data_IF_922388705926
#
_entry.id   IF_922388705926
#
_cell.length_a   1.000
_cell.length_b   1.000
_cell.length_c   1.000
_cell.angle_alpha   90.00
_cell.angle_beta   90.00
_cell.angle_gamma   90.00
#
_symmetry.space_group_name_H-M   'P 1'
#
loop_
_entity.id
_entity.type
_entity.pdbx_description
1 polymer ?
#
# COMPACT_ATOMS: atom_id res chain seq x y z
N UNK A 1 -19.58 -16.36 -3.31
CA UNK A 1 -19.22 -15.01 -3.88
C UNK A 1 -18.52 -13.68 -3.40
N UNK A 2 -18.37 -12.74 -4.15
CA UNK A 2 -16.97 -12.39 -4.28
C UNK A 2 -17.19 -11.47 -3.35
N UNK A 3 -16.71 -10.80 -2.69
CA UNK A 3 -16.17 -9.80 -1.54
C UNK A 3 -16.27 -8.01 -2.16
N UNK A 4 -17.10 -7.56 -2.18
CA UNK A 4 -16.73 -6.15 -3.32
C UNK A 4 -17.25 -5.07 -2.20
N UNK A 5 -18.01 -5.37 -0.92
CA UNK A 5 -17.89 -3.84 -0.49
C UNK A 5 -16.45 -3.61 0.78
N UNK A 6 -15.93 -2.42 1.29
CA UNK A 6 -15.32 -1.86 1.64
C UNK A 6 -14.83 -2.45 3.35
N UNK A 7 -16.75 -3.10 3.50
CA UNK A 7 -16.44 -3.32 4.68
C UNK A 7 -15.60 -5.03 4.76
N UNK A 8 -16.19 -5.97 3.98
CA UNK A 8 -16.49 -7.32 3.30
C UNK A 8 -15.18 -7.75 3.09
N UNK A 9 -14.12 -7.09 2.69
CA UNK A 9 -12.89 -6.28 2.27
C UNK A 9 -11.80 -6.47 3.47
N UNK A 10 -12.24 -5.56 4.35
CA UNK A 10 -11.82 -5.04 5.55
C UNK A 10 -11.69 -6.44 6.51
N UNK A 11 -12.76 -7.14 6.21
CA UNK A 11 -12.78 -8.04 7.49
C UNK A 11 -11.94 -9.38 7.15
N UNK A 12 -12.35 -9.74 5.71
CA UNK A 12 -11.06 -10.82 4.73
C UNK A 12 -9.57 -10.55 5.39
N UNK A 13 -9.35 -9.79 4.87
CA UNK A 13 -7.68 -9.27 5.13
C UNK A 13 -7.67 -9.10 6.54
N UNK A 14 -8.33 -8.73 7.66
CA UNK A 14 -8.24 -8.41 8.82
C UNK A 14 -8.16 -10.45 9.37
N UNK A 15 -8.89 -10.59 8.72
CA UNK A 15 -8.68 -12.36 9.06
C UNK A 15 -7.30 -13.25 8.87
N UNK A 16 -6.89 -12.57 7.77
CA UNK A 16 -5.79 -13.36 7.25
C UNK A 16 -4.56 -12.93 7.87
N UNK A 17 -4.41 -11.54 8.15
CA UNK A 17 -3.47 -11.04 8.81
C UNK A 17 -3.10 -11.22 10.05
N UNK A 18 -4.49 -11.85 10.81
CA UNK A 18 -4.32 -11.81 12.25
C UNK A 18 -3.72 -13.37 12.56
N UNK A 19 -3.73 -14.34 11.27
CA UNK A 19 -3.40 -15.10 11.16
C UNK A 19 -1.71 -15.49 11.32
N UNK A 20 -1.17 -14.49 10.59
CA UNK A 20 0.20 -14.16 9.49
C UNK A 20 1.03 -13.96 10.82
N UNK A 21 2.43 -14.72 11.15
CA UNK A 21 3.57 -14.38 12.10
C UNK A 21 4.38 -13.14 11.14
N UNK A 22 4.69 -12.49 12.25
CA UNK A 22 5.90 -11.22 11.33
C UNK A 22 5.03 -9.92 11.20
N UNK A 23 2.83 -10.03 10.63
CA UNK A 23 2.40 -8.85 10.52
C UNK A 23 2.13 -7.79 11.69
N UNK A 24 3.00 -6.85 12.19
CA UNK A 24 2.52 -5.91 12.82
C UNK A 24 1.84 -4.91 12.72
N UNK A 25 1.26 -4.35 11.55
CA UNK A 25 -0.42 -3.82 11.29
C UNK A 25 -0.62 -3.94 9.50
N UNK A 26 -1.22 -3.66 9.15
CA UNK A 26 -2.15 -3.95 8.04
C UNK A 26 -3.40 -2.65 7.55
N UNK A 27 -2.85 -2.61 6.22
CA UNK A 27 -4.26 -1.31 5.60
C UNK A 27 -4.71 -1.32 4.23
N UNK A 28 -5.64 -1.28 4.47
CA UNK A 28 -6.47 -1.49 3.17
C UNK A 28 -6.45 0.05 1.94
N UNK A 29 -6.11 0.26 1.32
CA UNK A 29 -5.67 1.63 0.88
C UNK A 29 -5.93 1.30 -0.91
N UNK A 30 -6.18 2.29 -1.73
CA UNK A 30 -6.34 2.61 -2.74
C UNK A 30 -7.88 3.09 -3.37
N UNK A 31 -8.31 2.53 -4.16
CA UNK A 31 -9.32 2.93 -4.92
C UNK A 31 -10.77 2.46 -3.67
N UNK A 32 -10.72 1.07 -3.34
CA UNK A 32 -11.10 0.51 -2.25
C UNK A 32 -11.83 1.42 -0.88
N UNK A 33 -10.68 1.43 -0.73
CA UNK A 33 -10.27 2.74 0.69
C UNK A 33 -11.24 4.33 0.55
N UNK A 34 -10.88 4.39 -0.56
CA UNK A 34 -11.33 5.98 -0.69
C UNK A 34 -12.52 5.94 -1.77
N UNK A 35 -13.13 4.74 -1.42
CA UNK A 35 -14.72 4.91 -1.87
C UNK A 35 -14.88 5.13 -3.12
N UNK A 36 -14.04 5.11 -3.96
CA UNK A 36 -14.34 5.07 -5.48
C UNK A 36 -13.85 3.76 -6.38
N UNK A 37 -13.57 2.79 -5.71
CA UNK A 37 -13.94 1.54 -6.36
C UNK A 37 -14.97 0.96 -7.54
N UNK A 38 -14.60 0.58 -8.58
CA UNK A 38 -15.06 0.14 -9.03
C UNK A 38 -15.36 -1.33 -9.20
N UNK A 39 -16.27 -2.39 -10.11
CA UNK A 39 -16.18 -3.62 -9.69
C UNK A 39 -14.68 -4.63 -10.33
N UNK A 40 -14.12 -3.85 -11.21
CA UNK A 40 -12.77 -4.04 -11.66
C UNK A 40 -11.54 -3.43 -11.28
N UNK A 41 -11.55 -2.85 -9.46
CA UNK A 41 -10.93 -1.91 -9.20
C UNK A 41 -9.68 -3.27 -8.02
N UNK A 42 -8.68 -3.32 -8.67
CA UNK A 42 -7.73 -4.16 -7.62
C UNK A 42 -7.97 -3.79 -5.79
N UNK A 43 -7.73 -4.61 -5.25
CA UNK A 43 -7.74 -4.46 -3.74
C UNK A 43 -5.82 -4.76 -2.98
N UNK A 44 -5.47 -3.27 -2.79
CA UNK A 44 -4.31 -3.19 -2.34
C UNK A 44 -4.31 -3.18 -0.71
N UNK A 45 -3.47 -3.79 -0.61
CA UNK A 45 -3.08 -4.28 0.98
C UNK A 45 -1.68 -3.86 1.20
N UNK A 46 -1.39 -2.78 2.20
CA UNK A 46 -0.31 -3.11 2.60
C UNK A 46 -0.13 -3.24 3.72
N UNK A 47 1.25 -3.91 4.26
CA UNK A 47 2.02 -4.91 5.64
C UNK A 47 2.87 -4.14 5.77
N UNK A 48 2.93 -4.00 7.41
CA UNK A 48 4.18 -3.92 7.81
C UNK A 48 4.58 -4.53 8.95
N UNK A 49 5.97 -5.28 8.14
CA UNK A 49 6.58 -6.50 8.83
C UNK A 49 7.14 -6.56 10.10
N UNK A 50 7.24 -7.59 10.58
CA UNK A 50 8.61 -7.72 11.73
C UNK A 50 10.13 -7.82 10.99
N UNK A 51 11.36 -7.08 11.68
CA UNK A 51 12.35 -7.24 11.37
C UNK A 51 12.74 -8.64 10.50
N UNK A 52 12.41 -9.51 11.26
CA UNK A 52 12.41 -11.18 10.83
C UNK A 52 11.96 -11.44 9.79
N UNK A 53 11.19 -11.16 9.36
CA UNK A 53 10.52 -11.41 8.18
C UNK A 53 11.16 -10.22 6.93
N UNK A 54 11.48 -9.23 7.09
CA UNK A 54 12.53 -8.37 5.91
C UNK A 54 13.95 -9.32 6.07
N UNK A 55 14.70 -9.98 6.84
CA UNK A 55 16.15 -10.69 6.73
C UNK A 55 15.84 -12.21 6.37
N UNK A 56 15.03 -12.63 6.19
CA UNK A 56 14.23 -14.14 5.51
C UNK A 56 14.07 -13.70 3.87
N UNK A 57 13.01 -13.82 3.91
CA UNK A 57 12.93 -13.75 2.33
C UNK A 57 11.54 -12.97 1.94
N UNK A 58 11.54 -11.59 1.99
CA UNK A 58 10.48 -10.77 1.71
C UNK A 58 9.75 -10.69 0.90
N UNK A 59 10.03 -11.35 -0.54
CA UNK A 59 9.64 -11.42 -1.70
C UNK A 59 8.78 -12.31 -1.68
N UNK A 60 9.27 -13.86 -0.91
CA UNK A 60 8.29 -14.99 -0.99
C UNK A 60 7.15 -15.01 0.06
N UNK A 61 7.40 -13.94 0.94
CA UNK A 61 6.32 -13.75 1.88
C UNK A 61 5.38 -13.15 1.38
N UNK A 62 5.78 -11.91 0.54
CA UNK A 62 4.57 -10.79 0.17
C UNK A 62 3.52 -12.02 -0.84
N UNK A 63 4.61 -12.72 -1.65
CA UNK A 63 3.75 -13.28 -2.42
C UNK A 63 2.81 -14.46 -2.18
N UNK A 64 3.02 -15.45 -0.96
CA UNK A 64 2.02 -15.81 -0.38
C UNK A 64 1.45 -15.21 0.56
N UNK A 65 1.18 -14.26 0.92
CA UNK A 65 0.17 -13.63 1.34
C UNK A 65 -0.98 -13.12 0.27
N UNK A 66 0.06 -12.42 -0.57
CA UNK A 66 -1.17 -12.27 -1.85
C UNK A 66 -1.61 -13.35 -2.30
N UNK A 67 -1.39 -14.53 -2.48
CA UNK A 67 -1.78 -15.88 -2.69
C UNK A 67 -3.23 -16.22 -1.63
N UNK A 68 -2.80 -16.14 -0.70
CA UNK A 68 -4.18 -16.57 0.79
C UNK A 68 -4.78 -15.19 0.85
N UNK A 69 -5.00 -14.25 0.17
CA UNK A 69 -5.87 -12.87 0.10
C UNK A 69 -6.37 -13.08 -0.78
N UNK A 70 -5.75 -13.30 -2.03
CA UNK A 70 -6.72 -13.77 -3.42
C UNK A 70 -7.77 -15.13 -3.30
N UNK A 71 -6.97 -16.21 -2.55
CA UNK A 71 -8.22 -16.90 -2.24
C UNK A 71 -9.13 -16.88 -0.98
N UNK A 72 -8.97 -16.01 -0.52
CA UNK A 72 -9.71 -15.45 0.83
C UNK A 72 -10.91 -14.59 -0.25
N UNK A 73 -10.66 -13.58 -0.70
CA UNK A 73 -11.16 -12.51 -1.09
C UNK A 73 -12.06 -13.36 -2.71
N UNK A 74 -12.03 -14.61 -2.80
CA UNK A 74 -11.86 -15.00 -4.25
C UNK A 74 -11.78 -14.07 -5.53
N UNK A 75 -10.27 -13.56 -5.55
CA UNK A 75 -9.92 -12.37 -6.51
C UNK A 75 -8.51 -12.45 -6.76
N UNK A 76 -8.04 -11.97 -8.35
CA UNK A 76 -6.76 -12.40 -8.68
C UNK A 76 -6.28 -11.13 -8.59
N UNK A 77 -7.21 -9.92 -8.56
CA UNK A 77 -6.65 -8.25 -8.99
C UNK A 77 -6.39 -8.05 -7.15
N UNK A 78 -5.56 -8.62 -6.21
CA UNK A 78 -5.05 -8.30 -5.03
C UNK A 78 -3.37 -8.28 -5.02
N UNK A 79 -3.23 -7.07 -4.55
CA UNK A 79 -1.95 -6.07 -5.21
C UNK A 79 -1.61 -6.66 -3.18
N UNK A 80 -0.14 -6.83 -2.85
CA UNK A 80 0.60 -6.78 -1.85
C UNK A 80 1.52 -5.51 -1.48
N UNK A 81 1.60 -5.09 -0.58
CA UNK A 81 2.82 -3.82 -0.54
C UNK A 81 3.71 -3.85 0.93
N UNK A 82 4.84 -4.62 0.89
CA UNK A 82 5.74 -4.19 2.40
C UNK A 82 6.07 -2.92 2.24
N UNK A 83 5.13 -2.32 3.70
CA UNK A 83 5.14 -1.16 3.96
C UNK A 83 6.94 -1.14 4.54
N UNK A 84 7.70 -1.11 4.60
CA UNK A 84 9.04 -1.43 5.13
C UNK A 84 10.14 -1.04 4.25
N UNK A 85 9.54 -1.40 2.99
CA UNK A 85 10.90 -0.70 1.86
C UNK A 85 9.62 0.31 0.80
N UNK A 86 8.62 0.66 0.85
CA UNK A 86 7.51 1.38 0.56
C UNK A 86 8.80 2.14 0.10
N UNK A 87 7.99 3.06 -0.99
CA UNK A 87 8.74 4.56 -1.45
C UNK A 87 7.52 5.47 -0.93
N UNK A 88 8.21 6.91 -0.20
CA UNK A 88 8.18 7.86 0.93
C UNK A 88 7.01 8.64 0.13
N UNK A 89 6.65 8.39 -1.37
CA UNK A 89 5.47 8.75 -1.91
C UNK A 89 4.23 7.74 -1.43
N UNK A 90 4.46 6.78 -1.48
CA UNK A 90 3.47 5.44 -1.44
C UNK A 90 3.20 5.21 0.06
N UNK A 91 4.20 4.95 0.73
CA UNK A 91 4.43 4.96 2.26
C UNK A 91 3.58 5.69 3.20
N UNK A 92 3.32 7.36 2.67
CA UNK A 92 2.61 8.92 2.91
C UNK A 92 1.19 8.28 2.50
N UNK A 93 1.28 8.25 1.23
CA UNK A 93 -0.51 7.42 0.88
C UNK A 93 -1.24 6.63 1.91
N UNK A 94 -0.16 5.72 1.92
CA UNK A 94 -0.99 4.85 2.87
C UNK A 94 -1.26 5.04 4.17
N UNK A 95 -0.48 5.63 4.62
CA UNK A 95 -0.87 6.22 6.22
C UNK A 95 -1.76 7.63 6.28
N UNK A 96 -1.99 7.96 5.04
CA UNK A 96 -2.86 8.98 4.79
C UNK A 96 -4.09 9.33 4.64
N UNK A 97 -4.21 8.02 3.73
CA UNK A 97 -5.78 7.50 3.38
C UNK A 97 -6.09 6.20 3.41
N UNK A 98 -5.31 5.04 3.81
CA UNK A 98 -5.58 4.45 4.05
C UNK A 98 -6.26 3.68 5.04
N UNK A 99 -6.74 2.58 5.42
CA UNK A 99 -7.93 2.19 6.36
C UNK A 99 -7.45 1.27 7.37
N UNK A 100 -6.71 1.26 8.21
CA UNK A 100 -6.03 0.34 9.42
C UNK A 100 -7.35 -1.08 9.64
N UNK A 101 -6.22 -2.18 8.73
CA UNK A 101 -7.71 -3.20 9.24
C UNK A 101 -7.34 -4.23 10.40
N UNK A 102 -5.98 -4.27 10.93
CA UNK A 102 -5.33 -4.78 11.70
C UNK A 102 -4.03 -4.31 12.39
N UNK A 103 -4.07 -4.07 13.46
CA UNK A 103 -2.91 -3.01 14.45
C UNK A 103 -2.62 -4.41 15.57
N UNK A 104 -1.34 -5.17 15.54
CA UNK A 104 -0.48 -5.82 16.51
C UNK A 104 0.15 -5.24 17.48
N UNK A 105 0.70 -4.77 16.74
CA UNK A 105 1.96 -3.30 17.77
C UNK A 105 1.83 -1.94 17.08
N UNK A 106 0.95 -0.85 17.61
CA UNK A 106 0.41 0.20 18.19
C UNK A 106 1.94 0.80 17.89
N UNK A 107 2.73 0.82 19.09
CA UNK A 107 4.40 1.53 18.68
C UNK A 107 4.56 1.36 17.49
N UNK A 108 5.06 0.01 16.65
CA UNK A 108 5.21 -0.22 15.46
C UNK A 108 4.43 0.61 14.30
N UNK A 109 3.82 0.92 14.16
CA UNK A 109 2.61 1.14 13.02
C UNK A 109 2.67 2.84 13.38
N UNK A 110 2.72 3.59 14.99
CA UNK A 110 3.20 4.92 14.79
C UNK A 110 4.73 5.17 14.31
N UNK A 111 5.20 4.47 15.29
CA UNK A 111 6.97 4.84 14.43
C UNK A 111 7.09 4.95 13.02
N UNK A 112 6.00 3.76 12.03
CA UNK A 112 6.32 3.83 10.68
C UNK A 112 5.53 5.09 10.51
N UNK A 113 4.78 5.23 10.98
CA UNK A 113 3.56 6.66 10.16
C UNK A 113 4.26 7.74 10.27
N UNK A 114 5.28 8.03 10.93
CA UNK A 114 6.18 8.81 11.54
C UNK A 114 7.25 9.19 10.43
N UNK A 115 8.04 8.15 10.29
CA UNK A 115 9.40 7.89 9.18
C UNK A 115 8.69 8.27 8.16
N UNK A 116 7.26 7.60 7.52
CA UNK A 116 6.65 8.15 6.45
C UNK A 116 6.37 9.36 5.93
N UNK A 117 5.60 9.93 6.95
CA UNK A 117 5.44 11.27 6.52
C UNK A 117 6.50 12.22 6.75
N UNK A 118 7.79 11.95 7.83
CA UNK A 118 9.07 12.84 7.44
C UNK A 118 9.97 12.60 6.17
N UNK A 119 9.61 11.29 6.05
CA UNK A 119 10.46 10.66 4.34
C UNK A 119 9.69 11.15 3.52
N UNK A 120 8.43 12.18 3.31
CA UNK A 120 7.64 12.37 2.44
C UNK A 120 7.97 13.96 2.43
N UNK A 121 8.16 14.48 3.45
CA UNK A 121 8.43 16.00 3.98
C UNK A 121 10.16 16.46 2.60
N UNK A 122 10.71 15.43 3.42
CA UNK A 122 12.56 15.16 2.99
C UNK A 122 12.57 15.20 1.34
N UNK A 123 12.08 14.31 1.04
CA UNK A 123 11.35 13.95 -0.64
C UNK A 123 11.24 15.01 -1.33
N UNK A 124 10.31 15.94 -0.84
CA UNK A 124 9.71 17.02 -1.32
C UNK A 124 10.55 17.95 -2.40
N UNK A 125 11.55 18.22 -2.20
CA UNK A 125 12.44 19.04 -3.50
C UNK A 125 12.80 18.25 -4.60
N UNK A 126 13.05 16.97 -4.54
CA UNK A 126 13.07 15.89 -5.45
C UNK A 126 11.90 16.14 -6.16
N UNK A 127 10.66 15.91 -5.85
CA UNK A 127 9.48 15.61 -6.42
C UNK A 127 9.56 16.93 -7.21
N UNK A 128 9.20 18.43 -6.48
CA UNK A 128 9.48 19.11 -6.81
C UNK A 128 10.39 19.29 -8.33
N UNK A 129 11.00 18.66 -8.78
CA UNK A 129 12.74 18.98 -9.70
C UNK A 129 12.05 18.25 -10.80
N UNK A 130 11.52 16.98 -10.43
CA UNK A 130 10.81 15.95 -11.39
C UNK A 130 9.68 16.18 -11.92
N UNK A 131 8.95 16.79 -11.56
CA UNK A 131 7.37 17.54 -11.86
C UNK A 131 8.07 18.80 -12.49
N UNK A 132 8.53 19.46 -12.23
CA UNK A 132 9.09 20.08 -13.23
C UNK A 132 9.61 20.40 -14.70
N UNK A 133 10.76 19.29 -14.55
CA UNK A 133 11.62 18.48 -15.74
C UNK A 133 10.63 17.71 -16.51
N UNK A 134 9.55 17.09 -15.65
CA UNK A 134 8.55 16.34 -16.85
C UNK A 134 7.41 17.94 -17.58
N UNK A 135 7.12 18.51 -16.83
CA UNK A 135 6.15 19.98 -17.90
C UNK A 135 6.72 20.43 -18.55
N UNK A 136 8.43 20.54 -18.53
CA UNK A 136 8.94 21.14 -19.68
C UNK A 136 9.11 20.31 -20.35
N UNK A 137 9.20 18.87 -20.59
CA UNK A 137 8.99 17.48 -21.49
C UNK A 137 8.13 18.04 -22.37
N UNK A 138 6.61 18.04 -21.95
CA UNK A 138 5.63 17.81 -22.47
C UNK A 138 5.02 19.38 -22.89
N UNK A 139 5.63 20.62 -22.52
CA UNK A 139 5.51 21.73 -23.11
C UNK A 139 6.09 21.64 -24.18
N UNK A 140 8.06 21.16 -24.88
CA UNK A 140 8.23 21.64 -25.96
C UNK A 140 8.24 20.35 -26.91
N UNK A 141 7.23 19.29 -26.06
CA UNK A 141 6.40 18.49 -27.34
C UNK A 141 5.31 18.93 -28.17
N UNK A 142 4.24 19.88 -27.43
CA UNK A 142 3.15 19.99 -28.09
C UNK A 142 3.71 21.44 -28.86
N UNK A 143 4.85 22.14 -28.83
CA UNK A 143 5.51 22.96 -30.23
C UNK A 143 5.84 22.11 -31.20
N UNK A 144 5.98 21.35 -31.39
CA UNK A 144 6.45 20.53 -32.52
C UNK A 144 5.75 19.40 -33.07
N UNK A 145 4.20 19.60 -32.76
CA UNK A 145 3.29 19.02 -33.53
C UNK A 145 2.49 19.97 -34.20
N UNK A 146 2.86 21.02 -34.86
CA UNK A 146 2.27 21.99 -35.22
C UNK A 146 2.80 22.23 -36.91
#
# INVERSE_FOLDING_TARGET
MQVRSLSGVKKAVAGIVATRPGVLAAYVFGSIASGRARPTSDVDVGVLVSPAVMRRDPSKYRLNLMADLGAALRRFDVDVVLLNTAPPALAHNVVSHGTVVSERSRVERVRFQVRAVSAFVDTQPIRDLALARLKRRYAKGSERGR
#
